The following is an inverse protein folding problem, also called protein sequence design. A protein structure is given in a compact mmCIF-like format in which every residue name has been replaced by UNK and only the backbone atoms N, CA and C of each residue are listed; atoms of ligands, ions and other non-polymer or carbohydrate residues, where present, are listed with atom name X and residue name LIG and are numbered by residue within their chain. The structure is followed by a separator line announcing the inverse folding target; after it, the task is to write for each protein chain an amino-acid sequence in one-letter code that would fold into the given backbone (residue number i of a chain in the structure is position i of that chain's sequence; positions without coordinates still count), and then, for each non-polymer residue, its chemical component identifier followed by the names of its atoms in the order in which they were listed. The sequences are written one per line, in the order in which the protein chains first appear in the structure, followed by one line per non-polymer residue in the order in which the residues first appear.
data_IF_218365618558
#
_entry.id   IF_218365618558
#
_cell.length_a   1.000
_cell.length_b   1.000
_cell.length_c   1.000
_cell.angle_alpha   90.00
_cell.angle_beta   90.00
_cell.angle_gamma   90.00
#
_symmetry.space_group_name_H-M   'P 1'
#
loop_
_entity.id
_entity.type
_entity.pdbx_description
1 polymer ?
#
# COMPACT_ATOMS: atom_id res chain seq x y z
N UNK A 1 29.24 -5.45 -29.79
CA UNK A 1 27.98 -6.28 -29.86
C UNK A 1 27.42 -6.78 -28.31
N UNK A 2 26.57 -5.83 -27.86
CA UNK A 2 25.45 -5.81 -26.82
C UNK A 2 25.24 -7.17 -25.99
N UNK A 3 25.34 -7.35 -24.99
CA UNK A 3 25.04 -8.26 -24.09
C UNK A 3 23.39 -8.37 -22.88
N UNK A 4 22.87 -9.00 -24.21
CA UNK A 4 21.19 -9.04 -23.47
C UNK A 4 21.24 -10.13 -22.63
N UNK A 5 21.20 -9.94 -21.08
CA UNK A 5 20.79 -11.08 -20.44
C UNK A 5 19.42 -11.37 -20.09
N UNK A 6 19.13 -12.74 -20.80
CA UNK A 6 18.10 -13.18 -20.74
C UNK A 6 18.01 -13.84 -19.64
N UNK A 7 16.77 -13.73 -18.56
CA UNK A 7 16.60 -14.08 -17.15
C UNK A 7 15.83 -15.34 -18.00
N UNK A 8 16.73 -16.50 -17.70
CA UNK A 8 16.34 -17.93 -17.58
C UNK A 8 16.90 -18.67 -16.55
N UNK A 9 15.47 -18.57 -15.36
CA UNK A 9 15.34 -19.92 -14.38
C UNK A 9 13.84 -19.78 -14.03
N UNK A 10 13.32 -20.57 -14.44
CA UNK A 10 11.42 -20.92 -14.48
C UNK A 10 11.54 -22.12 -14.06
N UNK A 11 11.68 -22.72 -12.85
CA UNK A 11 11.41 -24.14 -12.14
C UNK A 11 11.48 -24.09 -10.75
N UNK A 12 11.97 -22.99 -9.69
CA UNK A 12 11.88 -23.33 -8.53
C UNK A 12 11.71 -21.84 -7.73
N UNK A 13 10.96 -21.11 -8.23
CA UNK A 13 9.82 -20.28 -7.70
C UNK A 13 8.88 -21.08 -7.63
N UNK A 14 8.38 -21.50 -6.34
CA UNK A 14 6.88 -21.46 -6.00
C UNK A 14 6.98 -19.98 -6.19
N UNK A 15 5.66 -20.16 -7.08
CA UNK A 15 5.03 -18.39 -7.13
C UNK A 15 4.68 -18.16 -5.92
N UNK A 16 5.34 -16.91 -5.21
CA UNK A 16 4.98 -16.84 -3.78
C UNK A 16 4.40 -16.22 -4.26
N UNK A 17 2.69 -16.04 -4.13
CA UNK A 17 1.44 -15.71 -4.33
C UNK A 17 1.27 -14.52 -2.83
N UNK A 18 2.38 -13.35 -2.80
CA UNK A 18 2.56 -12.66 -2.45
C UNK A 18 1.17 -11.78 -2.17
N UNK A 19 0.31 -11.53 -1.02
CA UNK A 19 -0.60 -10.78 -0.88
C UNK A 19 0.14 -9.16 -0.34
N UNK A 20 -0.09 -8.45 -1.01
CA UNK A 20 0.70 -7.39 -1.35
C UNK A 20 -0.68 -6.12 -1.38
N UNK A 21 -0.28 -5.26 -0.46
CA UNK A 21 -1.46 -3.93 -0.10
C UNK A 21 -0.52 -2.93 -1.17
N UNK A 22 -0.24 -2.26 -1.99
CA UNK A 22 -0.18 -0.97 -2.24
C UNK A 22 -1.07 0.18 -2.02
N UNK A 23 -0.68 1.38 -1.35
CA UNK A 23 -0.93 2.65 -0.69
C UNK A 23 -0.82 3.77 -1.11
N UNK A 24 -1.35 4.87 -1.26
CA UNK A 24 -0.82 6.10 -1.35
C UNK A 24 -1.99 7.37 -0.96
N UNK A 25 -1.41 7.97 -0.77
CA UNK A 25 -2.48 9.73 0.13
C UNK A 25 -2.21 10.30 -0.60
N UNK A 26 -3.17 11.08 -0.98
CA UNK A 26 -3.04 12.92 -1.19
C UNK A 26 -3.63 13.40 -0.07
N UNK A 27 -2.79 14.76 0.41
CA UNK A 27 -3.01 15.48 1.20
C UNK A 27 -2.92 16.70 0.71
N UNK A 28 -3.82 17.80 1.25
CA UNK A 28 -3.61 18.62 1.62
C UNK A 28 -2.07 19.70 2.11
N UNK A 29 -1.03 20.29 1.48
CA UNK A 29 -0.03 20.55 1.32
C UNK A 29 0.39 21.76 2.19
N UNK A 30 -0.80 22.26 3.08
CA UNK A 30 -0.45 23.09 3.90
C UNK A 30 -1.39 22.95 5.29
N UNK A 31 -2.32 21.91 5.56
CA UNK A 31 -3.02 21.43 6.59
C UNK A 31 -3.28 20.12 6.88
N UNK A 32 -2.18 18.92 5.88
CA UNK A 32 -1.64 17.74 6.37
C UNK A 32 -3.20 16.70 6.06
N UNK A 33 -4.24 17.76 5.84
CA UNK A 33 -5.40 16.95 5.38
C UNK A 33 -5.54 15.88 4.34
N UNK A 34 -5.98 14.65 4.67
CA UNK A 34 -6.12 13.77 3.34
C UNK A 34 -7.21 13.96 2.82
N UNK A 35 -7.12 14.22 1.25
CA UNK A 35 -8.12 14.39 0.42
C UNK A 35 -8.33 13.25 -0.10
N UNK A 36 -7.58 12.69 -0.70
CA UNK A 36 -7.82 10.97 -1.14
C UNK A 36 -6.88 9.78 -0.86
N UNK A 37 -7.34 8.37 -0.88
CA UNK A 37 -6.57 7.29 -0.39
C UNK A 37 -6.79 6.70 -1.84
N UNK A 38 -5.71 6.24 -2.46
CA UNK A 38 -5.58 4.93 -3.16
C UNK A 38 -5.05 3.57 -2.58
N UNK A 39 -5.84 2.50 -2.93
CA UNK A 39 -5.28 1.49 -2.48
C UNK A 39 -5.53 0.17 -3.73
N UNK A 40 -3.84 -1.08 -3.96
CA UNK A 40 -4.11 -1.76 -5.02
C UNK A 40 -4.20 -3.11 -3.95
N UNK A 41 -4.49 -4.45 -3.78
CA UNK A 41 -4.44 -5.71 -3.15
C UNK A 41 -3.97 -6.15 -4.67
N UNK A 42 -2.98 -7.20 -4.60
CA UNK A 42 -2.06 -7.91 -5.36
C UNK A 42 -2.27 -9.43 -4.71
N UNK A 43 -2.61 -10.65 -4.61
CA UNK A 43 -2.77 -11.47 -4.57
C UNK A 43 -2.23 -13.07 -5.49
N UNK A 44 -0.77 -13.23 -5.63
CA UNK A 44 -0.23 -13.99 -6.87
C UNK A 44 -0.66 -13.04 -8.10
N UNK A 45 -1.11 -13.93 -9.17
CA UNK A 45 -1.51 -13.16 -10.48
C UNK A 45 -3.24 -12.28 -10.39
N UNK A 46 -3.31 -12.24 -9.49
CA UNK A 46 -5.03 -11.44 -9.68
C UNK A 46 -4.60 -10.18 -8.36
N UNK A 47 -5.31 -8.99 -9.30
CA UNK A 47 -5.19 -7.81 -8.68
C UNK A 47 -6.55 -7.40 -8.31
N UNK A 48 -6.67 -6.46 -7.38
CA UNK A 48 -7.92 -6.18 -7.16
C UNK A 48 -7.73 -4.40 -7.04
N UNK A 49 -7.84 -3.69 -7.50
CA UNK A 49 -7.92 -2.24 -7.79
C UNK A 49 -8.99 -1.40 -6.85
N UNK A 50 -8.80 -0.68 -5.89
CA UNK A 50 -9.55 -0.25 -5.05
C UNK A 50 -9.10 1.25 -4.77
N UNK A 51 -9.94 2.06 -6.16
CA UNK A 51 -9.92 3.59 -5.68
C UNK A 51 -10.53 4.43 -4.84
N UNK A 52 -10.23 4.72 -3.51
CA UNK A 52 -10.93 5.09 -2.12
C UNK A 52 -11.02 6.79 -2.29
N UNK A 53 -12.05 7.39 -2.86
CA UNK A 53 -12.01 9.05 -2.97
C UNK A 53 -13.03 9.34 -1.77
N UNK A 54 -12.97 10.55 -1.03
CA UNK A 54 -13.72 10.18 0.26
C UNK A 54 -13.61 12.12 0.21
N UNK A 55 -15.09 12.80 0.83
CA UNK A 55 -15.08 13.89 1.43
C UNK A 55 -15.02 13.80 2.70
N UNK A 56 -14.52 14.68 3.43
CA UNK A 56 -14.25 14.92 4.70
C UNK A 56 -15.62 14.57 5.89
N UNK A 57 -16.44 13.75 5.24
CA UNK A 57 -17.61 13.11 6.18
C UNK A 57 -17.79 11.68 6.04
N UNK A 58 -16.65 10.96 4.91
CA UNK A 58 -16.65 9.47 4.66
C UNK A 58 -15.60 9.22 4.96
N UNK A 59 -14.78 10.04 5.41
CA UNK A 59 -12.99 9.55 5.85
C UNK A 59 -13.12 8.24 6.85
N UNK A 60 -14.14 8.04 7.81
CA UNK A 60 -14.05 6.93 8.76
C UNK A 60 -14.53 5.88 7.93
N UNK A 61 -15.04 6.03 7.23
CA UNK A 61 -16.05 4.40 6.32
C UNK A 61 -14.70 4.42 5.60
N UNK A 62 -13.71 5.45 4.78
CA UNK A 62 -12.72 5.05 4.06
C UNK A 62 -11.79 4.26 4.59
N UNK A 63 -11.33 4.72 5.78
CA UNK A 63 -9.98 4.41 6.39
C UNK A 63 -10.62 2.99 6.62
N UNK A 64 -11.80 2.66 7.46
CA UNK A 64 -12.60 1.06 7.79
C UNK A 64 -12.08 0.18 6.68
N UNK A 65 -12.66 0.56 5.25
CA UNK A 65 -12.54 0.11 4.07
C UNK A 65 -10.72 -0.14 3.60
N UNK A 66 -10.17 0.86 4.23
CA UNK A 66 -8.42 0.51 3.79
C UNK A 66 -8.04 -0.47 4.78
N UNK A 67 -8.29 -0.33 5.89
CA UNK A 67 -8.15 -1.38 6.87
C UNK A 67 -8.45 -2.64 6.91
N UNK A 68 -9.84 -3.01 5.91
CA UNK A 68 -10.10 -3.93 5.81
C UNK A 68 -9.54 -4.88 4.68
N UNK A 69 -8.97 -3.84 3.53
CA UNK A 69 -7.89 -4.28 2.68
C UNK A 69 -6.98 -5.06 3.36
N UNK A 70 -6.36 -4.83 4.59
CA UNK A 70 -5.20 -5.17 4.68
C UNK A 70 -5.23 -6.32 5.82
N UNK A 71 -6.12 -6.75 5.80
CA UNK A 71 -6.39 -8.21 6.18
C UNK A 71 -5.93 -8.94 5.33
N UNK A 72 -4.88 -10.09 6.23
CA UNK A 72 -4.36 -11.18 5.59
C UNK A 72 -3.14 -10.79 4.51
N UNK A 73 -3.32 -9.50 4.55
CA UNK A 73 -1.57 -9.05 3.45
C UNK A 73 -0.20 -9.11 4.12
N UNK A 74 0.60 -9.85 3.76
CA UNK A 74 1.49 -10.19 3.76
C UNK A 74 2.69 -8.77 4.33
N UNK A 75 2.29 -7.95 3.41
CA UNK A 75 3.23 -6.51 3.04
C UNK A 75 2.69 -5.65 2.30
N UNK A 76 2.76 -3.99 3.36
CA UNK A 76 2.45 -2.93 2.70
C UNK A 76 3.60 -2.28 2.40
N UNK A 77 3.07 -1.70 0.71
CA UNK A 77 3.79 -1.18 -0.39
C UNK A 77 3.09 0.04 -0.27
N UNK A 78 4.17 1.32 -0.29
CA UNK A 78 4.17 2.73 -1.34
C UNK A 78 5.21 2.97 -1.66
N UNK A 79 4.90 4.41 -1.76
CA UNK A 79 6.02 5.12 -2.30
C UNK A 79 6.33 6.30 -1.11
N UNK A 80 7.18 6.45 -0.05
CA UNK A 80 7.50 6.82 0.86
C UNK A 80 5.96 6.52 2.14
N UNK A 81 5.72 5.56 2.59
CA UNK A 81 4.90 4.97 3.85
C UNK A 81 5.37 5.42 5.02
N UNK A 82 6.56 5.06 5.09
CA UNK A 82 7.00 5.31 6.40
C UNK A 82 7.14 6.58 7.13
N UNK A 83 7.57 7.81 6.48
CA UNK A 83 8.18 8.98 6.64
C UNK A 83 6.81 9.72 6.25
N UNK A 84 6.12 9.41 5.61
CA UNK A 84 4.73 10.33 5.33
C UNK A 84 3.24 9.59 5.43
N UNK A 85 3.14 8.90 4.75
CA UNK A 85 1.57 8.03 4.65
C UNK A 85 0.92 7.34 6.04
N UNK A 86 1.84 6.43 6.53
CA UNK A 86 1.69 5.79 7.78
C UNK A 86 1.47 6.86 9.03
N UNK A 87 2.45 8.09 9.04
CA UNK A 87 2.60 8.77 10.26
C UNK A 87 0.83 9.68 10.23
N UNK A 88 0.44 9.96 8.90
CA UNK A 88 -0.57 10.98 8.36
C UNK A 88 -1.96 10.14 8.71
N UNK A 89 -2.03 8.31 8.94
CA UNK A 89 -2.73 7.53 8.86
C UNK A 89 -3.22 7.39 10.56
N UNK A 90 -2.00 7.08 10.97
CA UNK A 90 -1.64 6.84 12.74
C UNK A 90 -2.46 8.18 13.12
N UNK A 91 -2.07 9.50 12.36
CA UNK A 91 -2.64 10.96 13.37
C UNK A 91 -4.47 10.95 13.12
N UNK A 92 -5.00 9.98 11.71
CA UNK A 92 -6.65 10.37 12.08
C UNK A 92 -7.13 8.98 12.30
N UNK A 93 -6.57 7.63 12.47
CA UNK A 93 -6.91 6.56 12.85
C UNK A 93 -5.80 5.56 13.18
N UNK A 94 -5.31 5.73 14.55
CA UNK A 94 -4.23 5.08 15.56
C UNK A 94 -4.63 4.09 15.44
N UNK A 95 -5.41 3.13 15.31
CA UNK A 95 -5.84 1.81 15.35
C UNK A 95 -5.96 1.32 14.36
N UNK A 96 -5.37 0.64 13.79
CA UNK A 96 -5.34 0.24 12.13
C UNK A 96 -4.56 -1.00 11.96
N UNK A 97 -5.40 -2.42 11.72
CA UNK A 97 -4.50 -3.13 11.58
C UNK A 97 -3.67 -3.45 10.46
N UNK A 98 -3.59 -2.29 9.62
CA UNK A 98 -2.65 -1.89 8.59
C UNK A 98 -0.87 -1.62 9.47
N UNK A 99 -1.16 -1.42 10.78
CA UNK A 99 -0.14 -1.30 11.20
C UNK A 99 1.08 -1.78 11.83
N UNK A 100 -0.02 -2.78 11.79
CA UNK A 100 0.43 -4.44 12.33
C UNK A 100 1.47 -5.36 11.40
N UNK A 101 1.27 -4.77 10.03
CA UNK A 101 1.61 -5.91 8.81
C UNK A 101 2.79 -4.88 8.28
N UNK A 102 4.09 -5.95 7.47
CA UNK A 102 4.82 -5.75 7.74
C UNK A 102 5.24 -4.26 6.29
N UNK A 103 5.76 -3.38 6.92
CA UNK A 103 5.99 -2.27 5.83
C UNK A 103 7.16 -2.57 5.09
N UNK A 104 7.38 -2.28 3.72
CA UNK A 104 8.42 -2.30 3.14
C UNK A 104 8.01 -0.38 2.14
N UNK A 105 8.78 0.14 2.08
CA UNK A 105 9.14 1.68 1.52
C UNK A 105 9.45 1.57 0.64
N UNK A 106 9.49 1.94 -0.50
CA UNK A 106 9.78 1.59 -1.65
C UNK A 106 11.16 3.19 -2.36
N UNK A 107 11.05 4.49 -1.64
CA UNK A 107 12.21 4.75 -1.50
C UNK A 107 13.01 4.76 -0.23
N UNK A 108 12.96 3.55 0.35
CA UNK A 108 14.15 3.51 1.47
C UNK A 108 15.43 2.42 0.64
N UNK A 109 15.28 2.37 -0.42
CA UNK A 109 16.18 0.98 -0.58
C UNK A 109 17.19 2.31 -1.91
N UNK A 110 17.80 2.71 -0.94
CA UNK A 110 19.43 3.34 -1.40
C UNK A 110 20.67 2.68 -0.85
#
# INVERSE_FOLDING_TARGET
MTTMLIWRNSEQAEALSLRILSIDIDVQPHTDQILALAAVRTAGDASTEVVLRHNRRDLPATLTRLDSLAVDADFLLGHNLILLDLHKLHVVSPRMELFDIQQEDSLMTG
#
